data_IF_195746912597
#
_entry.id   IF_195746912597
#
_cell.length_a   1.000
_cell.length_b   1.000
_cell.length_c   1.000
_cell.angle_alpha   90.00
_cell.angle_beta   90.00
_cell.angle_gamma   90.00
#
_symmetry.space_group_name_H-M   'P 1'
#
loop_
_entity.id
_entity.type
_entity.pdbx_description
1 polymer ?
#
# COMPACT_ATOMS: atom_id res chain seq x y z
N UNK A 1 -4.24 1.31 -20.61
CA UNK A 1 -4.35 0.87 -19.32
C UNK A 1 -3.00 1.32 -18.37
N UNK A 2 -2.97 1.52 -17.27
CA UNK A 2 -1.73 3.04 -16.76
C UNK A 2 -0.57 1.53 -16.82
N UNK A 3 0.75 1.76 -17.64
CA UNK A 3 1.30 1.22 -17.30
C UNK A 3 2.56 1.15 -16.26
N UNK A 4 3.10 0.52 -16.07
CA UNK A 4 4.31 0.14 -15.04
C UNK A 4 4.92 1.25 -15.04
N UNK A 5 5.49 2.16 -16.36
CA UNK A 5 6.21 3.12 -16.37
C UNK A 5 5.61 4.42 -16.03
N UNK A 6 4.29 4.32 -16.36
CA UNK A 6 3.45 5.35 -16.32
C UNK A 6 3.29 5.76 -14.71
N UNK A 7 3.10 4.97 -13.77
CA UNK A 7 2.97 4.42 -12.61
C UNK A 7 4.03 4.94 -11.58
N UNK A 8 5.50 4.77 -12.28
CA UNK A 8 6.66 4.88 -11.83
C UNK A 8 7.24 6.59 -12.04
N UNK A 9 6.84 7.25 -12.96
CA UNK A 9 7.00 8.31 -13.31
C UNK A 9 6.16 9.49 -12.69
N UNK A 10 4.14 8.96 -12.24
CA UNK A 10 4.05 9.83 -10.97
C UNK A 10 3.94 9.54 -10.12
N UNK A 11 5.21 8.42 -9.55
CA UNK A 11 5.75 8.18 -7.92
C UNK A 11 6.56 9.48 -7.85
N UNK A 12 7.73 9.17 -9.01
CA UNK A 12 8.90 10.11 -9.08
C UNK A 12 7.82 12.02 -9.09
N UNK A 13 6.93 11.75 -9.70
CA UNK A 13 6.40 13.41 -10.00
C UNK A 13 5.75 13.88 -8.79
N UNK A 14 5.17 12.73 -8.02
CA UNK A 14 4.46 13.20 -6.18
C UNK A 14 5.35 12.89 -5.60
N UNK A 15 7.04 12.50 -5.27
CA UNK A 15 8.07 12.87 -4.46
C UNK A 15 9.18 14.19 -5.22
N UNK A 16 8.67 15.01 -6.31
CA UNK A 16 9.38 16.25 -6.70
C UNK A 16 9.11 16.89 -5.75
N UNK A 17 10.15 17.21 -5.09
CA UNK A 17 9.90 18.76 -3.84
C UNK A 17 9.77 18.20 -2.95
N UNK A 18 10.05 17.07 -2.68
CA UNK A 18 9.73 15.94 -0.84
C UNK A 18 10.44 15.27 -0.33
N UNK A 19 11.31 14.67 -1.76
CA UNK A 19 12.46 13.71 -1.41
C UNK A 19 13.15 13.52 -0.52
N UNK A 20 13.70 14.79 0.17
CA UNK A 20 14.02 14.93 1.80
C UNK A 20 13.11 14.10 2.87
N UNK A 21 11.51 14.54 3.00
CA UNK A 21 11.15 14.14 3.88
C UNK A 21 10.43 13.06 4.06
N UNK A 22 10.90 12.77 2.37
CA UNK A 22 10.36 11.00 2.28
C UNK A 22 11.41 10.16 2.50
N UNK A 23 12.50 10.49 2.53
CA UNK A 23 14.07 10.22 2.45
C UNK A 23 13.92 9.44 4.66
N UNK A 24 13.65 10.92 4.96
CA UNK A 24 13.48 11.20 6.10
C UNK A 24 12.50 10.32 6.86
N UNK A 25 11.46 10.12 6.64
CA UNK A 25 10.26 9.05 6.89
C UNK A 25 10.79 7.40 6.17
N UNK A 26 11.79 7.30 6.00
CA UNK A 26 12.02 5.94 5.95
C UNK A 26 12.87 5.75 6.21
N UNK A 27 14.08 6.81 6.93
CA UNK A 27 15.24 6.39 7.26
C UNK A 27 14.89 6.16 9.44
N UNK A 28 13.42 6.79 9.44
CA UNK A 28 12.48 6.58 10.87
C UNK A 28 12.62 5.71 10.93
N UNK A 29 11.56 4.99 9.61
CA UNK A 29 11.08 3.87 9.83
C UNK A 29 11.87 2.68 9.76
N UNK A 30 13.28 2.81 9.20
CA UNK A 30 14.59 1.87 9.34
C UNK A 30 15.34 1.93 10.38
N UNK A 31 15.16 2.77 10.97
CA UNK A 31 15.15 2.70 12.41
C UNK A 31 14.87 2.35 13.47
N UNK A 32 13.60 2.29 13.57
CA UNK A 32 12.60 1.54 14.43
C UNK A 32 12.54 0.13 13.90
N UNK A 33 12.76 -0.36 12.63
CA UNK A 33 12.66 -1.84 12.28
C UNK A 33 14.10 -2.28 12.56
N UNK A 34 15.54 -1.55 13.06
CA UNK A 34 16.59 -1.92 13.80
C UNK A 34 16.55 -2.17 14.51
N UNK A 35 15.59 -1.67 15.75
CA UNK A 35 15.84 -1.31 17.24
C UNK A 35 15.65 -3.29 17.43
N UNK A 36 14.72 -3.79 17.34
CA UNK A 36 14.56 -5.18 17.82
C UNK A 36 15.69 -6.44 17.92
N UNK A 37 16.88 -5.57 17.18
CA UNK A 37 18.18 -6.55 16.61
C UNK A 37 18.99 -5.95 18.07
N UNK A 38 18.87 -5.02 18.88
CA UNK A 38 19.69 -4.43 20.05
C UNK A 38 18.77 -4.77 21.56
N UNK A 39 17.86 -4.92 21.28
CA UNK A 39 16.63 -5.39 22.42
C UNK A 39 16.81 -7.34 22.97
N UNK A 40 16.45 -7.38 23.97
CA UNK A 40 16.11 -8.49 24.49
C UNK A 40 15.12 -9.05 23.91
N UNK A 41 14.95 -10.23 24.13
CA UNK A 41 13.48 -11.03 23.82
C UNK A 41 12.36 -10.26 23.63
N UNK A 42 11.99 -10.03 24.96
CA UNK A 42 10.53 -9.55 25.35
C UNK A 42 10.48 -7.99 24.64
N UNK A 43 11.35 -7.28 23.77
CA UNK A 43 11.34 -6.23 23.52
C UNK A 43 11.13 -6.28 21.77
N UNK A 44 11.87 -7.64 21.38
CA UNK A 44 11.53 -7.70 20.17
C UNK A 44 9.70 -7.95 20.08
N UNK A 45 9.03 -9.07 20.70
CA UNK A 45 7.23 -9.16 20.94
C UNK A 45 7.07 -8.11 20.90
N UNK A 46 7.47 -7.19 21.71
CA UNK A 46 6.74 -6.15 21.64
C UNK A 46 6.27 -4.93 20.49
N UNK A 47 7.65 -4.64 19.72
CA UNK A 47 8.07 -4.15 18.83
C UNK A 47 7.23 -5.01 17.27
N UNK A 48 7.38 -6.80 17.40
CA UNK A 48 6.45 -6.77 16.07
C UNK A 48 5.24 -6.92 16.34
N UNK A 49 4.44 -6.50 17.56
CA UNK A 49 3.23 -6.13 17.80
C UNK A 49 2.70 -5.19 16.86
N UNK A 50 3.66 -4.13 17.23
CA UNK A 50 3.57 -2.54 16.74
C UNK A 50 4.15 -2.72 15.59
N UNK A 51 4.36 -3.77 14.87
CA UNK A 51 4.58 -3.48 13.22
C UNK A 51 3.32 -3.31 12.43
N UNK A 52 1.92 -4.10 12.66
CA UNK A 52 0.99 -3.84 11.78
C UNK A 52 0.03 -2.37 11.98
N UNK A 53 0.63 -2.04 13.08
CA UNK A 53 0.38 -0.35 13.03
C UNK A 53 1.09 0.69 12.36
N UNK A 54 2.49 0.28 12.86
CA UNK A 54 3.38 1.35 11.48
C UNK A 54 3.71 1.15 10.60
N UNK A 55 3.13 -0.45 9.78
CA UNK A 55 3.08 -0.87 8.58
C UNK A 55 1.75 0.32 8.37
N UNK A 56 0.41 0.08 8.69
CA UNK A 56 -0.44 0.73 8.19
C UNK A 56 -0.27 2.53 8.26
N UNK A 57 0.48 3.00 9.22
CA UNK A 57 0.91 4.51 9.23
C UNK A 57 2.00 4.71 7.98
N UNK A 58 3.09 3.85 7.73
CA UNK A 58 3.85 3.70 6.36
C UNK A 58 2.71 3.83 5.10
N UNK A 59 1.75 2.98 4.95
CA UNK A 59 1.01 2.47 4.02
C UNK A 59 0.21 3.96 3.66
N UNK A 60 -0.03 4.78 4.90
CA UNK A 60 -1.04 5.74 5.10
C UNK A 60 -0.35 7.52 4.75
N UNK A 61 0.97 7.46 4.87
CA UNK A 61 1.74 8.50 4.50
C UNK A 61 2.29 8.63 3.01
N UNK A 62 2.43 7.56 2.35
CA UNK A 62 2.75 7.29 0.99
C UNK A 62 1.58 7.47 0.33
N UNK A 63 0.38 6.80 0.73
CA UNK A 63 -0.66 7.06 0.27
C UNK A 63 -1.52 8.59 -0.44
N UNK A 64 -0.87 9.62 0.98
CA UNK A 64 -1.21 10.66 0.93
C UNK A 64 -0.51 11.50 -0.12
N UNK A 65 1.39 11.10 0.04
CA UNK A 65 2.06 11.38 -0.78
C UNK A 65 1.75 11.54 -2.15
N UNK A 66 1.07 9.78 -2.74
CA UNK A 66 0.56 9.96 -4.20
C UNK A 66 -0.55 11.20 -4.53
N UNK A 67 -1.14 11.43 -3.49
CA UNK A 67 -2.38 12.53 -3.28
C UNK A 67 -1.76 13.90 -3.74
N UNK A 68 -0.83 13.65 -3.93
CA UNK A 68 0.11 15.25 -4.11
C UNK A 68 0.05 16.18 -2.29
N UNK A 69 -0.15 15.25 -1.24
CA UNK A 69 -0.22 16.00 -0.27
C UNK A 69 1.25 15.96 0.41
N UNK A 70 1.43 16.63 1.50
CA UNK A 70 3.02 16.69 2.26
C UNK A 70 2.40 16.20 3.92
N UNK A 71 2.07 14.99 4.08
CA UNK A 71 1.86 14.35 5.28
C UNK A 71 3.26 14.72 6.14
N UNK A 72 2.92 15.18 7.58
CA UNK A 72 3.46 14.92 8.69
C UNK A 72 4.07 13.52 9.07
N UNK A 73 5.40 13.72 9.63
CA UNK A 73 5.94 12.48 10.26
C UNK A 73 4.96 11.64 11.06
N UNK A 74 4.08 12.22 11.81
CA UNK A 74 3.48 11.77 12.85
C UNK A 74 2.41 10.82 12.49
N UNK A 75 1.94 10.79 10.84
CA UNK A 75 1.55 10.03 9.88
C UNK A 75 1.60 8.50 10.27
N UNK A 76 3.17 8.54 10.51
CA UNK A 76 3.65 6.84 11.07
C UNK A 76 2.86 6.80 11.41
N UNK A 77 1.83 6.39 12.74
CA UNK A 77 1.95 6.66 14.21
C UNK A 77 0.39 6.50 13.94
N UNK A 78 -0.28 6.88 12.42
CA UNK A 78 -1.95 6.61 12.52
C UNK A 78 -2.34 5.66 12.88
N UNK A 79 -1.51 4.35 12.23
CA UNK A 79 -2.32 2.83 12.89
C UNK A 79 -2.25 2.31 13.99
N UNK A 80 -1.76 3.32 14.88
CA UNK A 80 -2.12 3.23 16.41
C UNK A 80 -3.76 3.60 17.13
N UNK A 81 -3.97 4.67 16.29
CA UNK A 81 -5.01 5.24 16.52
C UNK A 81 -6.76 3.95 16.51
N UNK A 82 -6.27 3.16 15.58
CA UNK A 82 -6.85 1.64 15.38
C UNK A 82 -5.99 0.69 15.69
N UNK A 83 -5.28 0.31 16.93
CA UNK A 83 -4.72 -0.69 17.11
C UNK A 83 -4.50 -1.75 16.76
N UNK A 84 -5.94 -2.47 17.27
CA UNK A 84 -6.38 -3.65 17.39
C UNK A 84 -7.16 -4.07 16.11
N UNK A 85 -7.40 -3.21 14.91
CA UNK A 85 -7.67 -3.42 13.71
C UNK A 85 -6.62 -3.58 12.42
N UNK A 86 -5.37 -2.70 12.66
CA UNK A 86 -4.58 -2.77 11.91
C UNK A 86 -3.38 -4.28 12.66
N UNK A 87 -3.45 -4.56 14.06
CA UNK A 87 -2.83 -5.74 14.09
C UNK A 87 -3.17 -6.74 13.34
N UNK A 88 -4.85 -6.91 13.34
CA UNK A 88 -5.42 -7.95 13.30
C UNK A 88 -5.35 -8.09 11.59
N UNK A 89 -5.29 -7.10 10.85
CA UNK A 89 -4.71 -7.03 9.29
C UNK A 89 -3.48 -7.28 9.44
N UNK A 90 -3.02 -7.01 10.12
CA UNK A 90 -0.85 -7.68 9.63
C UNK A 90 -0.97 -9.04 9.93
N UNK A 91 -1.52 -9.52 11.18
CA UNK A 91 -1.35 -11.09 11.77
C UNK A 91 -2.04 -12.11 10.99
N UNK A 92 -3.28 -11.33 9.98
CA UNK A 92 -3.86 -12.46 8.88
C UNK A 92 -3.15 -12.31 7.75
N UNK A 93 -3.25 -11.02 7.32
CA UNK A 93 -1.67 -11.12 6.15
C UNK A 93 -0.47 -12.04 6.34
N UNK A 94 0.24 -12.07 7.59
CA UNK A 94 1.53 -12.52 7.54
C UNK A 94 1.14 -13.95 7.87
N UNK A 95 -0.57 -14.31 8.41
CA UNK A 95 -0.73 -15.98 8.44
C UNK A 95 -0.99 -16.65 7.12
N UNK A 96 -1.74 -16.19 6.32
CA UNK A 96 -1.93 -16.40 4.93
C UNK A 96 -0.42 -16.50 4.30
N UNK A 97 -0.04 -15.45 4.36
CA UNK A 97 1.33 -15.33 3.44
C UNK A 97 2.13 -16.88 3.45
N UNK A 98 2.72 -17.43 5.08
CA UNK A 98 3.08 -17.77 5.71
C UNK A 98 2.77 -19.33 5.14
N UNK A 99 1.54 -19.54 5.80
CA UNK A 99 1.01 -20.80 4.58
C UNK A 99 0.97 -20.95 3.14
N UNK A 100 0.33 -19.86 2.55
CA UNK A 100 0.56 -19.81 1.29
C UNK A 100 2.29 -19.89 0.55
N UNK A 101 3.32 -19.20 1.62
CA UNK A 101 4.82 -19.77 1.10
C UNK A 101 5.40 -21.85 2.06
N UNK A 102 5.11 -21.78 2.93
CA UNK A 102 5.38 -23.00 3.43
C UNK A 102 4.63 -24.45 2.37
N UNK A 103 3.20 -23.80 1.56
CA UNK A 103 2.59 -24.38 0.98
C UNK A 103 3.53 -24.76 -0.63
N UNK A 104 3.84 -23.77 -1.20
CA UNK A 104 4.95 -23.01 -2.21
C UNK A 104 5.58 -21.68 -2.32
N UNK A 105 6.41 -21.68 -2.94
CA UNK A 105 7.06 -20.11 -3.19
C UNK A 105 6.49 -19.18 -4.02
N UNK A 106 5.51 -19.95 -4.87
CA UNK A 106 5.00 -18.96 -6.10
C UNK A 106 3.67 -18.59 -5.45
N UNK A 107 3.08 -19.54 -5.00
CA UNK A 107 1.67 -18.76 -4.41
C UNK A 107 1.64 -17.98 -2.85
N UNK A 108 3.31 -17.79 -2.37
CA UNK A 108 3.09 -17.34 -1.25
C UNK A 108 3.42 -15.59 -1.59
N UNK A 109 3.99 -15.47 -2.94
CA UNK A 109 4.02 -14.18 -3.98
C UNK A 109 3.00 -13.79 -4.42
N UNK A 110 1.79 -14.49 -5.01
CA UNK A 110 0.42 -14.36 -5.42
C UNK A 110 -0.65 -14.11 -4.18
N UNK A 111 -0.41 -14.48 -3.08
CA UNK A 111 -1.04 -14.29 -1.78
C UNK A 111 -0.37 -13.09 -1.61
N UNK A 112 0.63 -12.75 -0.96
CA UNK A 112 1.53 -10.87 -0.77
C UNK A 112 0.32 -10.26 -1.77
N UNK A 113 0.42 -10.87 -3.46
CA UNK A 113 -0.02 -9.32 -3.86
C UNK A 113 -1.30 -9.45 -3.63
N UNK A 114 -2.23 -10.15 -3.83
CA UNK A 114 -3.59 -10.11 -3.08
C UNK A 114 -4.08 -9.73 -1.86
N UNK A 115 -2.81 -9.18 -1.22
CA UNK A 115 -3.34 -8.72 -0.24
C UNK A 115 -2.87 -7.16 0.23
N UNK A 116 -1.70 -6.80 -0.81
CA UNK A 116 -1.15 -5.23 -0.98
C UNK A 116 -2.23 -4.73 -0.93
N UNK A 117 -3.17 -4.51 -1.36
CA UNK A 117 -4.47 -3.40 -1.18
C UNK A 117 -4.91 -3.10 0.79
N UNK A 118 -5.00 -4.12 1.06
CA UNK A 118 -6.03 -3.79 2.03
C UNK A 118 -5.20 -2.81 3.44
N UNK A 119 -4.26 -2.74 3.47
CA UNK A 119 -3.89 -1.30 4.41
C UNK A 119 -4.12 -0.27 3.81
N UNK A 120 -4.38 0.59 2.38
CA UNK A 120 -5.12 1.50 1.91
C UNK A 120 -6.18 1.30 1.95
N UNK A 121 -6.97 -0.01 1.77
CA UNK A 121 -8.29 0.42 1.96
C UNK A 121 -8.66 0.85 3.19
N UNK A 122 -8.40 -0.16 4.18
CA UNK A 122 -8.61 0.17 5.95
C UNK A 122 -8.08 1.71 5.83
N UNK A 123 -7.17 2.33 5.59
CA UNK A 123 -6.93 3.89 5.44
C UNK A 123 -8.31 4.56 4.98
N UNK A 124 -8.21 3.89 3.74
CA UNK A 124 -9.93 4.82 3.13
C UNK A 124 -10.83 4.70 3.83
N UNK A 125 -11.02 3.48 4.47
CA UNK A 125 -12.41 2.75 4.87
C UNK A 125 -11.84 2.68 6.58
N UNK A 126 -12.05 3.43 7.90
CA UNK A 126 -12.28 3.09 8.83
C UNK A 126 -12.82 2.58 9.63
N UNK A 127 -14.01 2.49 9.24
CA UNK A 127 -15.33 1.71 9.49
C UNK A 127 -14.97 0.22 9.10
N UNK A 128 -14.62 -0.05 8.26
CA UNK A 128 -14.71 -1.16 8.27
C UNK A 128 -13.52 -2.16 9.17
N UNK A 129 -13.84 -3.57 9.26
CA UNK A 129 -12.93 -4.41 9.57
C UNK A 129 -11.74 -4.99 8.89
N UNK A 130 -11.05 -5.74 9.60
CA UNK A 130 -9.58 -6.12 9.30
C UNK A 130 -9.54 -7.39 8.13
N UNK A 131 -11.03 -7.84 8.27
CA UNK A 131 -11.41 -9.11 7.33
C UNK A 131 -12.13 -8.61 5.85
N UNK A 132 -12.83 -7.28 6.10
CA UNK A 132 -13.28 -6.94 5.29
C UNK A 132 -12.39 -6.33 3.92
N UNK A 133 -11.36 -5.43 5.07
CA UNK A 133 -10.57 -5.21 4.05
C UNK A 133 -9.29 -5.88 3.18
N UNK A 134 -9.38 -7.24 4.06
CA UNK A 134 -8.65 -7.86 3.21
C UNK A 134 -9.11 -8.77 1.77
N UNK A 135 -11.19 -8.58 2.42
CA UNK A 135 -11.78 -9.41 1.33
C UNK A 135 -12.13 -8.63 0.03
N UNK A 136 -12.26 -6.78 0.47
CA UNK A 136 -11.64 -5.74 -0.78
C UNK A 136 -10.45 -5.69 -1.85
N UNK A 137 -9.47 -6.13 -0.93
CA UNK A 137 -8.08 -5.95 -1.56
C UNK A 137 -8.10 -7.19 -2.58
N UNK A 138 -8.63 -8.57 -2.02
CA UNK A 138 -8.71 -9.46 -3.08
C UNK A 138 -9.77 -9.56 -4.43
N UNK A 139 -10.75 -8.95 -3.68
CA UNK A 139 -11.72 -8.68 -5.45
C UNK A 139 -10.91 -7.67 -6.45
N UNK A 140 -10.54 -6.30 -5.58
CA UNK A 140 -10.00 -5.49 -6.21
C UNK A 140 -8.42 -5.50 -6.87
N UNK A 141 -7.94 -6.82 -6.29
CA UNK A 141 -6.89 -7.72 -7.27
C UNK A 141 -6.97 -8.81 -8.24
N UNK A 142 -8.72 -8.75 -8.59
CA UNK A 142 -8.68 -10.35 -9.69
C UNK A 142 -8.06 -9.24 -11.33
N UNK A 143 -7.25 -9.84 -11.68
CA UNK A 143 -7.07 -9.32 -13.07
C UNK A 143 -5.87 -8.19 -12.90
N UNK A 144 -5.41 -8.39 -11.94
CA UNK A 144 -4.55 -7.09 -11.74
C UNK A 144 -3.20 -7.42 -10.87
N UNK A 145 -3.11 -8.93 -10.57
CA UNK A 145 -1.87 -9.36 -9.76
C UNK A 145 -0.85 -9.19 -10.20
N UNK A 146 -0.78 -9.46 -11.76
CA UNK A 146 0.37 -9.31 -12.68
C UNK A 146 1.25 -8.12 -12.93
N UNK A 147 0.14 -7.41 -13.34
CA UNK A 147 0.26 -5.19 -13.34
C UNK A 147 1.23 -5.44 -12.11
N UNK A 148 0.93 -5.40 -10.97
CA UNK A 148 1.59 -5.00 -9.43
C UNK A 148 2.72 -6.51 -9.73
N UNK A 149 3.01 -7.24 -9.89
CA UNK A 149 4.32 -8.28 -10.35
C UNK A 149 4.87 -7.60 -11.28
N UNK A 150 4.75 -7.38 -12.42
CA UNK A 150 5.46 -6.27 -13.22
C UNK A 150 5.81 -5.06 -12.83
N UNK A 151 4.97 -4.23 -12.12
CA UNK A 151 5.73 -3.10 -11.84
C UNK A 151 6.22 -3.11 -10.49
N UNK A 152 6.52 -4.33 -9.53
CA UNK A 152 8.07 -4.48 -8.77
C UNK A 152 9.02 -5.05 -9.05
N UNK A 153 8.48 -6.08 -10.41
CA UNK A 153 10.10 -6.57 -11.03
C UNK A 153 10.77 -5.12 -11.69
N UNK A 154 9.90 -4.28 -11.93
CA UNK A 154 10.52 -3.10 -12.89
C UNK A 154 11.51 -2.41 -11.99
N UNK A 155 11.65 -2.43 -10.35
CA UNK A 155 12.30 -2.17 -8.96
C UNK A 155 13.74 -2.96 -8.79
N UNK A 156 13.53 -4.88 -9.69
CA UNK A 156 14.40 -5.69 -8.76
C UNK A 156 15.74 -4.87 -9.79
N UNK A 157 16.07 -4.13 -10.23
CA UNK A 157 17.49 -3.59 -10.53
C UNK A 157 17.66 -2.79 -9.92
N UNK A 158 16.90 -1.76 -9.33
CA UNK A 158 17.30 -0.62 -8.72
C UNK A 158 17.51 -1.06 -6.96
N UNK A 159 16.84 -2.19 -6.83
CA UNK A 159 17.30 -3.34 -5.64
C UNK A 159 18.33 -3.88 -5.30
N UNK A 160 18.61 -4.44 -6.49
CA UNK A 160 20.19 -4.80 -6.72
C UNK A 160 21.13 -3.54 -6.41
N UNK A 161 20.79 -2.35 -7.46
CA UNK A 161 22.10 -1.31 -7.09
C UNK A 161 22.27 -1.06 -5.39
N UNK A 162 21.16 -1.43 -4.16
CA UNK A 162 21.08 -1.14 -3.29
C UNK A 162 21.61 -1.96 -2.78
N UNK A 163 22.20 -3.07 -3.16
CA UNK A 163 23.14 -3.99 -2.46
C UNK A 163 24.67 -3.46 -1.90
N UNK A 164 25.52 -3.25 -3.24
CA UNK A 164 27.14 -1.85 -2.61
C UNK A 164 26.80 -1.17 -1.77
N UNK A 165 25.38 -0.76 -1.87
CA UNK A 165 25.32 0.75 -0.99
C UNK A 165 25.53 0.34 0.56
N UNK A 166 25.53 -1.00 0.89
CA UNK A 166 25.24 -1.60 2.39
C UNK A 166 23.70 -0.92 2.86
N UNK A 167 22.62 -1.07 1.86
CA UNK A 167 21.18 -0.65 1.98
C UNK A 167 21.15 0.80 2.16
N UNK A 168 21.64 2.06 1.69
CA UNK A 168 21.68 3.22 2.09
C UNK A 168 20.89 3.79 0.71
N UNK A 169 20.83 3.02 -0.27
CA UNK A 169 19.71 3.40 -1.40
C UNK A 169 18.57 3.29 -1.26
N UNK A 170 18.06 2.28 -0.14
CA UNK A 170 16.86 2.43 -0.06
C UNK A 170 15.62 2.86 0.96
N UNK A 171 16.65 4.55 1.08
CA UNK A 171 16.44 5.47 1.75
C UNK A 171 15.76 6.44 0.66
N UNK A 172 15.94 6.09 -0.53
CA UNK A 172 15.03 6.91 -1.72
C UNK A 172 14.36 5.39 -2.56
N UNK A 173 14.77 4.23 -2.72
CA UNK A 173 14.17 3.26 -3.20
C UNK A 173 13.02 2.87 -2.37
N UNK A 174 12.68 2.86 -1.34
CA UNK A 174 11.49 2.40 -0.84
C UNK A 174 10.14 3.68 -0.97
N UNK A 175 10.63 4.70 -0.42
CA UNK A 175 9.57 5.82 -0.92
C UNK A 175 9.18 5.90 -2.20
N UNK A 176 9.75 5.56 -3.22
CA UNK A 176 9.53 5.56 -4.68
C UNK A 176 9.15 4.40 -5.38
N UNK A 177 9.17 3.04 -4.19
CA UNK A 177 8.14 2.22 -4.38
C UNK A 177 6.95 2.07 -3.32
N UNK A 178 6.73 2.39 -2.79
CA UNK A 178 5.80 2.81 -1.68
C UNK A 178 4.70 3.79 -2.71
N UNK A 179 4.88 4.48 -3.36
CA UNK A 179 4.34 6.03 -3.81
C UNK A 179 3.83 5.37 -5.13
N UNK A 180 4.82 4.56 -5.74
CA UNK A 180 4.27 3.34 -6.95
C UNK A 180 3.16 2.67 -6.60
N UNK A 181 3.13 2.34 -5.93
CA UNK A 181 1.85 0.73 -5.20
C UNK A 181 0.98 1.65 -5.09
N UNK A 182 1.25 3.06 -4.29
CA UNK A 182 -0.07 3.80 -4.18
C UNK A 182 -0.86 4.96 -5.21
N UNK A 183 0.02 4.81 -5.72
CA UNK A 183 -0.49 4.86 -7.29
C UNK A 183 -0.95 4.30 -8.04
N UNK A 184 -0.96 2.84 -7.88
CA UNK A 184 -1.35 1.35 -8.80
C UNK A 184 -2.60 1.38 -7.69
N UNK A 185 -3.10 1.74 -6.76
CA UNK A 185 -3.70 1.31 -5.42
C UNK A 185 -5.05 2.67 -6.12
N UNK A 186 -4.34 3.66 -6.70
CA UNK A 186 -5.44 4.75 -6.72
C UNK A 186 -6.03 4.53 -8.24
N UNK A 187 -4.86 3.76 -9.28
CA UNK A 187 -5.64 3.41 -10.44
C UNK A 187 -6.97 2.70 -10.55
N UNK A 188 -6.76 1.52 -9.31
CA UNK A 188 -7.84 0.11 -9.27
C UNK A 188 -9.08 0.99 -8.48
N UNK A 189 -8.60 2.12 -7.64
CA UNK A 189 -9.90 2.63 -6.75
C UNK A 189 -10.54 3.50 -8.11
N UNK A 190 -10.36 4.10 -8.86
CA UNK A 190 -10.62 5.13 -9.82
C UNK A 190 -11.77 4.05 -10.89
N UNK A 191 -11.24 3.43 -11.15
CA UNK A 191 -11.66 2.35 -12.27
C UNK A 191 -12.74 1.60 -11.42
N UNK A 192 -12.78 1.58 -10.14
CA UNK A 192 -13.84 0.98 -9.74
C UNK A 192 -15.15 1.76 -9.75
N UNK A 193 -14.69 2.71 -9.13
CA UNK A 193 -15.80 4.25 -8.90
C UNK A 193 -15.99 4.11 -10.70
N UNK A 194 -15.60 4.61 -11.94
CA UNK A 194 -15.89 4.82 -13.04
C UNK A 194 -16.68 3.63 -13.27
N UNK A 195 -16.75 2.56 -13.29
CA UNK A 195 -17.43 1.62 -13.56
C UNK A 195 -19.12 0.94 -12.96
N UNK A 196 -18.88 1.74 -11.41
CA UNK A 196 -20.11 2.02 -10.79
C UNK A 196 -20.63 3.14 -11.11
N UNK A 197 -20.30 3.80 -11.36
CA UNK A 197 -21.48 5.17 -12.17
C UNK A 197 -21.50 5.38 -13.28
N UNK A 198 -21.01 4.67 -14.58
CA UNK A 198 -21.18 3.58 -15.67
C UNK A 198 -22.62 3.20 -14.99
N UNK A 199 -22.82 2.16 -14.92
CA UNK A 199 -23.86 1.40 -13.99
C UNK A 199 -25.50 1.86 -13.79
N UNK A 200 -25.00 2.45 -12.64
CA UNK A 200 -25.92 3.37 -12.61
C UNK A 200 -26.23 4.54 -12.77
N UNK A 201 -25.36 5.18 -13.98
CA UNK A 201 -26.04 6.25 -15.08
C UNK A 201 -27.03 5.58 -16.07
N UNK A 202 -26.83 3.88 -16.29
CA UNK A 202 -27.47 3.13 -17.13
C UNK A 202 -28.76 3.24 -16.72
N UNK A 203 -28.83 2.50 -15.52
CA UNK A 203 -30.37 2.49 -14.74
C UNK A 203 -30.63 3.54 -14.06
N UNK A 204 -30.58 4.43 -14.33
CA UNK A 204 -31.30 5.88 -14.46
C UNK A 204 -32.65 6.00 -15.25
N UNK A 205 -34.03 6.29 -14.94
CA UNK A 205 -34.84 6.41 -15.78
C UNK A 205 -34.59 7.60 -16.73
N UNK A 206 -35.13 7.67 -17.65
CA UNK A 206 -35.04 8.51 -18.66
C UNK A 206 -35.43 9.72 -18.54
N UNK A 207 -35.24 10.93 -19.11
CA UNK A 207 -35.81 12.48 -18.27
C UNK A 207 -37.28 12.27 -18.78
N UNK A 208 -38.07 12.82 -18.12
CA UNK A 208 -39.66 12.84 -18.65
C UNK A 208 -39.26 14.01 -20.15
N UNK A 209 -40.33 13.56 -21.16
CA UNK A 209 -40.50 14.03 -22.29
C UNK A 209 -40.32 16.38 -22.20
N UNK A 210 -39.48 16.55 -22.67
CA UNK A 210 -39.96 18.15 -22.75
C UNK A 210 -41.22 18.02 -23.01
N UNK A 211 -41.73 18.85 -22.22
CA UNK A 211 -43.47 19.50 -22.29
C UNK A 211 -43.25 20.34 -23.58
N UNK A 212 -44.22 19.16 -24.59
CA UNK A 212 -45.30 19.55 -26.02
C UNK A 212 -46.07 20.47 -25.84
N UNK A 213 -45.45 21.86 -25.66
CA UNK A 213 -46.23 23.61 -25.87
C UNK A 213 -46.69 23.61 -26.96
#
# INVERSE_FOLDING_TARGET
>A
MVTSSELRARARESLRGQWRRAAGFTLVMLLIGALPNVLPAIGQIAIEICAGALALGAYSYFLLVSRGERPPFVELFSGFADFIRSFLVYLLVLIFTILWLLLFIIPGIVAALRYSMAYFILKDNPEIGALEAIRRSKAMMVGHKWRLFVLLLSFIGWILLCIPTFGIGTLWLNPYIYTAVAHFYEDLRLRGESLSGSFAAQDSPPPPPPNSF
#
